data_IF_919069652331
#
_entry.id   IF_919069652331
#
_cell.length_a   1.000
_cell.length_b   1.000
_cell.length_c   1.000
_cell.angle_alpha   90.00
_cell.angle_beta   90.00
_cell.angle_gamma   90.00
#
_symmetry.space_group_name_H-M   'P 1'
#
loop_
_entity.id
_entity.type
_entity.pdbx_description
1 polymer ?
#
# COMPACT_ATOMS: atom_id res chain seq x y z
N UNK A 1 -1.14 -21.14 -34.00
CA UNK A 1 -0.37 -20.21 -32.72
C UNK A 1 -0.67 -19.35 -32.67
N UNK A 2 -0.64 -18.24 -33.42
CA UNK A 2 -0.58 -16.74 -33.68
C UNK A 2 -2.42 -16.38 -32.81
N UNK A 3 -3.25 -17.09 -33.65
CA UNK A 3 -4.87 -17.11 -32.74
C UNK A 3 -4.53 -17.51 -31.07
N UNK A 4 -3.81 -17.92 -30.78
CA UNK A 4 -3.71 -18.28 -28.97
C UNK A 4 -2.75 -17.28 -28.54
N UNK A 5 -2.11 -16.24 -29.13
CA UNK A 5 -1.28 -15.02 -28.49
C UNK A 5 0.16 -15.46 -28.70
N UNK A 6 0.52 -16.77 -29.73
CA UNK A 6 1.77 -17.38 -29.66
C UNK A 6 2.41 -16.91 -30.89
N UNK A 7 3.21 -15.50 -31.39
CA UNK A 7 3.34 -15.48 -32.15
C UNK A 7 5.00 -16.30 -32.72
N UNK A 8 4.96 -17.48 -33.63
CA UNK A 8 6.30 -18.00 -33.97
C UNK A 8 7.37 -16.92 -35.35
N UNK A 9 8.05 -17.23 -34.71
CA UNK A 9 9.09 -16.52 -35.28
C UNK A 9 9.64 -16.96 -36.29
N UNK A 10 9.73 -18.42 -35.83
CA UNK A 10 10.78 -19.41 -36.99
C UNK A 10 9.97 -20.36 -36.80
N UNK A 11 9.46 -21.30 -38.22
CA UNK A 11 8.89 -22.44 -38.51
C UNK A 11 9.25 -23.52 -37.99
N UNK A 12 10.61 -23.74 -38.05
CA UNK A 12 11.04 -25.07 -37.12
C UNK A 12 10.96 -25.62 -35.56
N UNK A 13 10.61 -24.05 -35.16
CA UNK A 13 10.65 -23.81 -33.52
C UNK A 13 8.92 -24.42 -33.10
N UNK A 14 8.50 -24.62 -34.06
CA UNK A 14 6.88 -25.51 -33.92
C UNK A 14 6.97 -26.55 -33.29
N UNK A 15 7.72 -27.30 -34.22
CA UNK A 15 8.44 -28.98 -34.06
C UNK A 15 9.28 -29.05 -32.55
N UNK A 16 10.14 -28.35 -32.69
CA UNK A 16 10.87 -28.57 -31.22
C UNK A 16 10.77 -27.93 -29.67
N UNK A 17 9.23 -27.34 -30.30
CA UNK A 17 8.30 -26.89 -28.96
C UNK A 17 7.91 -27.80 -28.26
N UNK A 18 7.20 -29.29 -29.18
CA UNK A 18 6.50 -30.68 -28.43
C UNK A 18 7.38 -31.31 -28.09
N UNK A 19 8.98 -31.11 -28.35
CA UNK A 19 9.81 -31.91 -27.86
C UNK A 19 10.41 -31.08 -26.59
N UNK A 20 9.82 -30.17 -25.83
CA UNK A 20 10.33 -29.28 -24.59
C UNK A 20 10.11 -30.42 -23.33
N UNK A 21 11.06 -30.52 -22.65
CA UNK A 21 11.09 -31.11 -21.47
C UNK A 21 11.07 -30.12 -20.16
N UNK A 22 12.17 -29.03 -20.46
CA UNK A 22 12.01 -28.19 -19.07
C UNK A 22 11.53 -26.75 -19.91
N UNK A 23 10.93 -26.53 -19.35
CA UNK A 23 10.71 -24.63 -19.26
C UNK A 23 11.28 -23.99 -18.16
N UNK A 24 11.75 -23.00 -18.55
CA UNK A 24 12.55 -22.11 -17.42
C UNK A 24 11.70 -20.91 -17.94
N UNK A 25 10.79 -20.33 -17.24
CA UNK A 25 10.15 -18.97 -16.91
C UNK A 25 10.03 -17.67 -16.48
N UNK A 26 10.21 -16.70 -16.41
CA UNK A 26 10.34 -15.76 -15.72
C UNK A 26 9.16 -15.21 -14.83
N UNK A 27 9.46 -14.90 -13.28
CA UNK A 27 8.21 -14.89 -12.63
C UNK A 27 7.35 -13.50 -13.16
N UNK A 28 7.93 -12.27 -13.10
CA UNK A 28 7.68 -11.37 -13.25
C UNK A 28 6.57 -10.95 -14.42
N UNK A 29 5.49 -10.65 -14.96
CA UNK A 29 5.63 -10.23 -16.32
C UNK A 29 4.87 -11.68 -17.32
N UNK A 30 5.23 -12.95 -16.67
CA UNK A 30 4.73 -14.01 -17.20
C UNK A 30 4.10 -15.28 -16.16
N UNK A 31 4.73 -15.50 -15.11
CA UNK A 31 4.21 -15.95 -14.47
C UNK A 31 2.61 -15.28 -13.26
N UNK A 32 3.33 -14.03 -13.05
CA UNK A 32 2.16 -12.97 -12.50
C UNK A 32 1.97 -11.89 -13.92
N UNK A 33 1.65 -11.37 -13.41
CA UNK A 33 0.59 -10.06 -13.85
C UNK A 33 1.45 -8.92 -13.73
N UNK A 34 2.18 -9.24 -13.68
CA UNK A 34 3.23 -7.71 -13.04
C UNK A 34 2.80 -6.56 -12.40
N UNK A 35 1.32 -6.76 -11.88
CA UNK A 35 0.23 -5.76 -11.15
C UNK A 35 0.40 -6.06 -9.39
N UNK A 36 1.25 -5.19 -8.65
CA UNK A 36 1.01 -4.88 -7.27
C UNK A 36 -0.12 -4.65 -6.91
N UNK A 37 -0.48 -5.40 -5.80
CA UNK A 37 -1.95 -5.05 -5.16
C UNK A 37 -1.90 -5.28 -4.01
N UNK A 38 -2.27 -4.25 -2.94
CA UNK A 38 -2.53 -4.77 -1.51
C UNK A 38 -3.75 -5.75 -1.31
N UNK A 39 -3.56 -6.75 -0.90
CA UNK A 39 -4.34 -7.69 -0.27
C UNK A 39 -4.65 -8.16 1.16
N UNK A 40 -4.17 -7.68 1.93
CA UNK A 40 -3.76 -7.86 3.20
C UNK A 40 -3.20 -6.30 4.29
N UNK A 41 -3.65 -5.87 4.92
CA UNK A 41 -3.57 -5.55 5.76
C UNK A 41 -3.95 -5.28 6.96
N UNK A 42 -3.81 -4.59 8.29
CA UNK A 42 -3.42 -4.80 10.09
C UNK A 42 -3.17 -3.74 10.23
N UNK A 43 -3.57 -3.05 12.04
CA UNK A 43 -3.50 -2.01 12.84
C UNK A 43 -3.34 -2.56 13.65
N UNK A 44 -3.37 -1.99 14.93
CA UNK A 44 -3.21 -2.27 16.21
C UNK A 44 -4.80 -1.74 16.68
N UNK A 45 -5.56 -2.21 17.32
CA UNK A 45 -7.07 -2.26 17.83
C UNK A 45 -6.56 -1.99 18.95
N UNK A 46 -6.10 -2.95 19.62
CA UNK A 46 -6.65 -2.80 21.39
C UNK A 46 -4.87 -3.28 21.79
N UNK A 47 -4.42 -2.79 23.36
CA UNK A 47 -3.16 -2.66 23.80
C UNK A 47 -3.71 -3.35 25.21
N UNK A 48 -3.01 -3.92 26.13
CA UNK A 48 -3.96 -4.73 27.27
C UNK A 48 -2.35 -5.38 27.85
N UNK A 49 -1.61 -4.66 28.49
CA UNK A 49 -0.67 -5.24 29.49
C UNK A 49 0.69 -4.95 28.13
N UNK A 50 1.51 -5.95 28.34
CA UNK A 50 2.40 -6.16 27.20
C UNK A 50 2.01 -7.33 25.66
N UNK A 51 0.20 -7.37 25.61
CA UNK A 51 -0.38 -7.91 24.67
C UNK A 51 -1.04 -6.66 23.67
N UNK A 52 -0.70 -7.09 22.36
CA UNK A 52 -1.94 -6.23 21.53
C UNK A 52 -2.76 -7.23 20.81
N UNK A 53 -3.86 -6.40 20.89
CA UNK A 53 -4.81 -7.36 19.53
C UNK A 53 -4.77 -6.34 17.91
N UNK A 54 -4.49 -7.15 17.35
CA UNK A 54 -4.45 -6.61 15.78
C UNK A 54 -5.57 -7.03 14.61
N UNK A 55 -6.10 -5.67 14.25
CA UNK A 55 -7.53 -6.41 13.31
C UNK A 55 -7.04 -6.10 11.81
N UNK A 56 -6.82 -7.18 11.42
CA UNK A 56 -6.76 -7.53 9.94
C UNK A 56 -7.67 -7.58 9.11
N UNK A 57 -7.28 -6.85 7.76
CA UNK A 57 -8.59 -6.82 6.68
C UNK A 57 -8.27 -7.29 5.50
N UNK A 58 -8.63 -7.85 4.73
CA UNK A 58 -8.10 -8.04 3.10
C UNK A 58 -8.91 -7.50 2.34
N UNK A 59 -8.43 -7.36 0.94
CA UNK A 59 -8.83 -6.31 0.65
C UNK A 59 -8.67 -7.05 -1.33
N UNK A 60 -9.88 -7.09 -1.61
CA UNK A 60 -10.40 -7.18 -3.24
C UNK A 60 -9.98 -6.74 -4.55
N UNK A 61 -9.49 -7.37 -5.45
CA UNK A 61 -9.14 -6.79 -6.85
C UNK A 61 -7.64 -6.58 -6.89
N UNK A 62 -6.75 -6.83 -8.09
CA UNK A 62 -5.92 -7.98 -8.37
C UNK A 62 -5.24 -7.02 -9.53
N UNK A 63 -6.24 -6.04 -9.89
CA UNK A 63 -5.14 -5.27 -10.54
C UNK A 63 -5.48 -3.76 -10.31
N UNK A 64 -4.65 -2.32 -10.56
CA UNK A 64 -4.77 -1.21 -10.50
C UNK A 64 -5.83 -0.49 -10.56
N UNK A 65 -7.04 -0.89 -10.67
CA UNK A 65 -8.66 -0.45 -11.13
C UNK A 65 -8.99 -0.21 -9.43
N UNK A 66 -9.21 1.16 -9.63
CA UNK A 66 -9.71 1.21 -8.03
C UNK A 66 -11.20 0.70 -7.86
N UNK A 67 -11.43 -0.55 -8.04
CA UNK A 67 -12.09 -1.64 -7.81
C UNK A 67 -11.91 -2.31 -6.62
N UNK A 68 -12.92 -2.62 -5.57
CA UNK A 68 -12.45 -3.52 -4.83
C UNK A 68 -13.42 -3.14 -3.47
N UNK A 69 -13.07 -4.33 -2.15
CA UNK A 69 -13.99 -3.77 -1.01
C UNK A 69 -12.51 -4.33 0.09
N UNK A 70 -12.75 -3.77 1.14
CA UNK A 70 -12.25 -3.89 1.96
C UNK A 70 -12.87 -4.66 3.19
N UNK A 71 -12.50 -5.72 3.87
CA UNK A 71 -13.14 -6.69 4.33
C UNK A 71 -12.84 -6.54 6.22
N UNK A 72 -13.21 -7.45 6.74
CA UNK A 72 -13.21 -7.40 7.99
C UNK A 72 -14.01 -8.62 8.53
N UNK A 73 -12.61 -9.89 9.23
CA UNK A 73 -13.82 -10.89 9.42
C UNK A 73 -14.93 -11.39 8.47
N UNK A 74 -14.27 -11.41 6.88
CA UNK A 74 -15.36 -11.72 6.01
C UNK A 74 -16.37 -11.07 6.00
N UNK A 75 -16.60 -9.57 6.19
CA UNK A 75 -17.59 -8.67 6.07
C UNK A 75 -16.98 -7.76 5.71
N UNK A 76 -17.76 -7.02 4.28
CA UNK A 76 -17.81 -5.27 3.93
C UNK A 76 -17.20 -4.23 4.84
N UNK A 77 -16.18 -3.93 5.16
CA UNK A 77 -16.52 -2.80 6.16
C UNK A 77 -15.89 -1.41 4.95
N UNK A 78 -16.37 -0.53 5.78
CA UNK A 78 -16.19 1.24 5.60
C UNK A 78 -15.01 1.07 6.67
N UNK A 79 -13.67 2.05 5.80
CA UNK A 79 -12.53 1.98 6.13
C UNK A 79 -12.47 3.32 7.16
N UNK A 80 -13.43 4.32 6.83
CA UNK A 80 -13.60 5.41 7.81
C UNK A 80 -14.18 5.04 8.88
N UNK A 81 -14.68 4.13 9.55
CA UNK A 81 -15.29 3.58 10.71
C UNK A 81 -13.64 3.05 11.56
N UNK A 82 -12.33 3.43 10.95
CA UNK A 82 -11.31 3.03 11.79
C UNK A 82 -10.45 3.87 11.81
N UNK A 83 -10.56 5.04 12.75
CA UNK A 83 -9.14 6.08 13.14
C UNK A 83 -8.08 5.57 12.25
N UNK A 84 -7.57 4.52 12.55
CA UNK A 84 -6.13 3.66 12.87
C UNK A 84 -5.97 3.42 10.64
N UNK A 85 -7.23 2.98 9.76
CA UNK A 85 -7.22 3.27 8.83
C UNK A 85 -7.46 4.64 7.76
N UNK A 86 -7.98 5.47 8.57
CA UNK A 86 -7.34 6.20 8.03
C UNK A 86 -6.26 7.22 7.84
N UNK A 87 -5.45 7.17 8.96
CA UNK A 87 -3.98 7.52 9.29
C UNK A 87 -3.06 6.61 8.56
N UNK A 88 -3.44 5.08 8.06
CA UNK A 88 -2.94 4.22 7.39
C UNK A 88 -3.05 4.92 5.81
N UNK A 89 -4.30 5.52 5.61
CA UNK A 89 -4.74 6.15 4.31
C UNK A 89 -3.79 7.16 3.88
N UNK A 90 -3.70 8.32 4.99
CA UNK A 90 -2.94 9.08 4.73
C UNK A 90 -1.89 9.14 4.71
N UNK A 91 -1.03 8.05 5.14
CA UNK A 91 0.48 7.67 5.35
C UNK A 91 0.74 7.06 3.67
N UNK A 92 -0.23 6.38 2.72
CA UNK A 92 -0.35 5.47 1.71
C UNK A 92 -0.15 6.70 0.44
N UNK A 93 -1.02 7.62 0.78
CA UNK A 93 -0.96 8.75 -0.23
C UNK A 93 -0.13 9.62 -0.31
N UNK A 94 0.73 10.02 0.63
CA UNK A 94 1.73 11.14 1.06
C UNK A 94 2.76 10.72 1.39
N UNK A 95 2.78 9.62 1.95
CA UNK A 95 4.06 8.97 1.54
C UNK A 95 4.78 8.18 0.09
N UNK A 96 4.51 8.84 -0.57
CA UNK A 96 4.04 8.06 -2.27
C UNK A 96 4.30 9.34 -3.72
N UNK A 97 5.05 8.61 -4.42
CA UNK A 97 5.32 9.85 -5.25
C UNK A 97 4.51 9.21 -6.55
N UNK A 98 3.85 8.03 -6.71
CA UNK A 98 3.23 7.25 -7.82
C UNK A 98 2.00 7.86 -7.76
N UNK A 99 1.35 7.53 -9.20
CA UNK A 99 -0.59 7.58 -9.35
C UNK A 99 -0.51 6.59 -10.04
N UNK A 100 -2.19 6.57 -10.22
CA UNK A 100 -2.95 6.39 -10.88
C UNK A 100 -3.57 6.94 -12.47
N UNK A 101 -3.64 6.50 -13.77
CA UNK A 101 -3.76 7.12 -14.98
C UNK A 101 -4.81 6.21 -15.63
N UNK A 102 -5.97 6.18 -15.77
CA UNK A 102 -6.63 5.96 -16.87
C UNK A 102 -6.18 6.00 -18.24
N UNK A 103 -5.68 4.63 -18.72
CA UNK A 103 -5.76 5.15 -20.05
C UNK A 103 -6.67 4.86 -21.46
N UNK A 104 -6.99 5.48 -21.76
CA UNK A 104 -8.84 5.31 -22.55
C UNK A 104 -8.32 4.94 -23.75
N UNK A 105 -7.56 4.54 -24.43
CA UNK A 105 -6.51 3.76 -25.67
C UNK A 105 -7.12 2.44 -25.52
N UNK A 106 -6.48 2.31 -24.86
CA UNK A 106 -6.57 0.55 -23.81
C UNK A 106 -7.74 0.13 -23.07
N UNK A 107 -8.35 1.37 -22.43
CA UNK A 107 -9.44 1.27 -21.67
C UNK A 107 -9.19 0.80 -20.32
N UNK A 108 -8.09 1.12 -19.97
CA UNK A 108 -7.63 0.55 -18.41
C UNK A 108 -7.08 1.29 -17.60
N UNK A 109 -6.77 1.36 -16.42
CA UNK A 109 -6.14 2.27 -15.03
C UNK A 109 -4.81 1.60 -15.69
N UNK A 110 -3.77 2.16 -15.68
CA UNK A 110 -2.47 2.03 -15.70
C UNK A 110 -1.69 2.85 -14.22
N UNK A 111 -0.46 2.23 -14.29
CA UNK A 111 0.59 2.53 -12.91
C UNK A 111 0.86 3.82 -13.75
N UNK A 112 1.84 5.46 -12.97
CA UNK A 112 2.75 5.68 -12.80
C UNK A 112 3.42 5.81 -12.09
N UNK A 113 4.72 5.39 -12.31
CA UNK A 113 5.53 5.38 -11.25
C UNK A 113 5.81 3.82 -10.82
N UNK A 114 6.13 3.52 -9.51
CA UNK A 114 6.86 2.12 -9.34
C UNK A 114 5.47 1.56 -8.61
N UNK A 115 5.44 -0.06 -8.99
CA UNK A 115 5.05 -1.05 -8.90
C UNK A 115 4.27 -0.88 -7.46
N UNK A 116 5.07 -0.94 -6.36
CA UNK A 116 4.83 -0.67 -4.91
C UNK A 116 4.10 0.28 -4.38
N UNK A 117 4.12 1.30 -5.16
CA UNK A 117 3.84 2.83 -4.80
C UNK A 117 2.72 2.79 -4.96
N UNK A 118 2.37 2.41 -6.59
CA UNK A 118 1.05 2.18 -7.08
C UNK A 118 0.57 1.52 -6.61
N UNK A 119 0.08 0.58 -6.08
CA UNK A 119 -0.33 -0.86 -4.91
C UNK A 119 -0.65 -0.01 -4.01
N UNK A 120 -0.17 1.07 -3.52
CA UNK A 120 -0.73 2.20 -2.27
C UNK A 120 -1.83 3.06 -2.34
N UNK A 121 -1.53 3.10 -3.75
CA UNK A 121 -2.27 4.51 -4.69
C UNK A 121 -3.88 3.89 -4.82
N UNK A 122 -3.47 2.84 -5.56
CA UNK A 122 -4.77 2.07 -5.18
C UNK A 122 -5.76 1.60 -4.03
N UNK A 123 -5.11 1.02 -3.43
CA UNK A 123 -5.43 0.65 -1.86
C UNK A 123 -6.70 2.10 -1.31
N UNK A 124 -5.71 3.19 -1.41
CA UNK A 124 -6.36 4.79 -1.03
C UNK A 124 -7.72 4.92 -1.60
N UNK A 125 -8.02 4.64 -2.91
CA UNK A 125 -8.89 4.27 -3.62
C UNK A 125 -10.15 3.53 -3.07
N UNK A 126 -9.64 1.94 -2.87
CA UNK A 126 -10.57 1.16 -2.51
C UNK A 126 -11.09 1.08 -0.85
N UNK A 127 -9.53 1.69 -0.03
CA UNK A 127 -10.32 2.42 1.18
C UNK A 127 -11.32 3.46 1.60
N UNK A 128 -11.39 4.32 0.29
CA UNK A 128 -12.35 5.93 0.54
C UNK A 128 -12.18 6.04 1.89
N UNK A 129 -11.26 6.15 2.98
CA UNK A 129 -11.22 6.42 4.04
C UNK A 129 -11.81 8.10 4.69
N UNK A 130 -12.29 8.90 3.87
CA UNK A 130 -13.14 9.95 4.10
C UNK A 130 -14.68 10.11 3.51
N UNK A 131 -15.06 9.00 3.23
CA UNK A 131 -16.59 8.93 2.20
C UNK A 131 -16.72 9.36 1.17
N UNK A 132 -15.87 9.86 0.20
CA UNK A 132 -16.10 10.61 -0.89
C UNK A 132 -16.71 9.94 -1.92
N UNK A 133 -17.68 10.92 -2.35
CA UNK A 133 -18.46 10.24 -3.28
C UNK A 133 -18.04 10.52 -4.79
N UNK A 134 -17.59 8.99 -4.92
CA UNK A 134 -17.04 8.62 -6.01
C UNK A 134 -18.33 8.29 -7.24
N UNK A 135 -18.80 8.02 -6.78
CA UNK A 135 -19.94 7.02 -8.34
C UNK A 135 -20.57 7.89 -9.41
N UNK A 136 -20.11 9.22 -9.68
CA UNK A 136 -20.44 10.24 -10.24
C UNK A 136 -18.96 10.81 -11.25
N UNK A 137 -17.97 10.09 -10.90
CA UNK A 137 -16.85 10.71 -11.46
C UNK A 137 -16.40 9.98 -12.85
N UNK A 138 -15.87 10.13 -14.02
CA UNK A 138 -15.54 9.89 -14.93
C UNK A 138 -14.17 8.53 -14.36
N UNK A 139 -13.79 8.03 -15.31
CA UNK A 139 -12.89 7.10 -15.48
C UNK A 139 -11.67 7.49 -14.88
N UNK A 140 -10.96 8.72 -15.57
CA UNK A 140 -10.30 9.83 -15.30
C UNK A 140 -9.82 10.36 -13.93
N UNK A 141 -11.10 10.92 -13.88
CA UNK A 141 -11.74 11.90 -12.70
C UNK A 141 -10.80 10.41 -11.15
N UNK A 142 -11.50 9.11 -11.28
CA UNK A 142 -11.62 8.04 -10.49
C UNK A 142 -10.58 8.16 -10.47
N UNK A 143 -9.55 8.29 -11.13
CA UNK A 143 -8.17 7.42 -10.56
C UNK A 143 -7.22 7.92 -9.36
N UNK A 144 -7.43 9.10 -9.22
CA UNK A 144 -7.17 10.08 -8.08
C UNK A 144 -8.13 10.36 -7.00
N UNK A 145 -9.20 9.64 -7.06
CA UNK A 145 -9.69 10.89 -6.36
C UNK A 145 -9.71 10.92 -4.84
N UNK A 146 -9.82 9.85 -4.02
CA UNK A 146 -9.78 9.44 -2.81
C UNK A 146 -8.11 9.94 -2.37
N UNK A 147 -7.24 9.83 -3.12
CA UNK A 147 -5.73 10.81 -2.67
C UNK A 147 -5.53 12.17 -2.97
N UNK A 148 -6.34 12.78 -3.79
CA UNK A 148 -6.22 13.93 -4.22
C UNK A 148 -7.31 14.63 -2.36
N UNK A 149 -8.36 13.85 -2.30
CA UNK A 149 -8.87 14.84 -0.82
C UNK A 149 -7.52 14.82 0.15
N UNK A 150 -6.85 13.40 0.27
CA UNK A 150 -6.00 13.86 1.42
C UNK A 150 -5.44 14.39 1.03
N UNK A 151 -4.51 14.47 0.18
CA UNK A 151 -3.63 15.69 -0.49
C UNK A 151 -3.96 17.28 -0.32
N UNK A 152 -5.40 17.47 -0.14
CA UNK A 152 -5.79 18.54 0.11
C UNK A 152 -5.89 18.98 1.71
N UNK A 153 -5.32 18.08 2.30
CA UNK A 153 -5.70 17.80 4.30
C UNK A 153 -4.46 18.74 4.72
N UNK A 154 -2.98 18.19 3.86
CA UNK A 154 -1.88 17.87 4.22
C UNK A 154 -1.04 18.69 3.04
N UNK A 155 0.13 19.43 3.00
CA UNK A 155 0.96 20.00 2.79
C UNK A 155 2.38 19.25 2.50
N UNK A 156 2.64 18.32 1.44
CA UNK A 156 3.63 17.85 0.83
C UNK A 156 5.29 18.63 1.01
N UNK A 157 5.65 19.07 2.15
CA UNK A 157 7.43 20.06 1.93
C UNK A 157 7.83 19.78 0.87
N UNK A 158 8.53 18.47 1.67
CA UNK A 158 10.16 17.56 1.21
C UNK A 158 9.74 16.08 1.40
N UNK A 159 10.27 15.10 0.28
CA UNK A 159 10.77 14.20 0.65
C UNK A 159 12.06 13.60 1.08
N UNK A 160 12.29 12.40 2.32
CA UNK A 160 13.36 11.88 2.43
C UNK A 160 13.58 11.05 1.59
N UNK A 161 14.15 10.87 0.50
CA UNK A 161 13.84 9.59 -0.53
C UNK A 161 14.26 8.69 -0.08
N UNK A 162 13.82 7.21 -0.68
CA UNK A 162 14.23 5.83 -0.20
C UNK A 162 15.86 5.98 -0.59
N UNK A 163 16.37 4.70 0.61
CA UNK A 163 17.54 5.04 0.30
C UNK A 163 17.84 3.57 1.02
N UNK A 164 19.08 2.57 0.30
CA UNK A 164 19.27 0.96 0.55
C UNK A 164 19.50 0.66 1.64
N UNK A 165 20.26 1.88 2.49
CA UNK A 165 21.06 1.54 4.28
C UNK A 165 19.70 1.44 4.69
N UNK A 166 18.84 2.45 5.22
CA UNK A 166 17.92 2.51 5.94
C UNK A 166 16.43 1.66 5.23
N UNK A 167 16.42 1.93 4.11
CA UNK A 167 15.33 0.69 3.72
C UNK A 167 13.95 1.07 4.14
N UNK A 168 13.95 2.55 3.62
CA UNK A 168 12.49 3.53 4.28
C UNK A 168 12.30 4.76 3.14
N UNK A 169 11.40 5.55 3.30
CA UNK A 169 11.31 6.72 2.37
C UNK A 169 10.11 7.59 3.75
N UNK A 170 10.23 8.81 3.83
CA UNK A 170 9.16 9.83 4.67
C UNK A 170 9.42 10.83 4.38
N UNK A 171 8.05 11.58 4.27
CA UNK A 171 7.56 12.64 3.45
C UNK A 171 7.58 13.38 4.97
N UNK A 172 7.97 15.00 5.00
CA UNK A 172 7.42 15.87 6.04
C UNK A 172 6.33 16.84 5.36
N UNK A 173 5.35 16.73 6.25
CA UNK A 173 3.82 17.02 5.59
C UNK A 173 3.53 18.26 6.70
N UNK A 174 3.13 19.29 6.33
CA UNK A 174 2.41 20.76 7.28
C UNK A 174 1.05 20.39 6.95
N UNK A 175 -0.17 20.59 7.85
CA UNK A 175 -1.80 20.98 7.63
C UNK A 175 -2.06 21.96 6.98
N UNK A 176 -2.61 21.54 6.07
CA UNK A 176 -2.76 23.03 4.76
C UNK A 176 -3.78 24.57 5.92
N UNK A 177 -4.88 23.82 6.87
CA UNK A 177 -5.91 24.66 7.37
C UNK A 177 -5.60 25.17 8.55
N UNK A 178 -3.89 25.05 9.79
CA UNK A 178 -3.51 25.49 10.79
C UNK A 178 -1.94 26.02 10.38
N UNK A 179 -1.73 27.42 10.60
CA UNK A 179 -0.67 27.97 10.44
C UNK A 179 0.31 27.75 11.74
N UNK A 180 -0.48 27.04 12.62
CA UNK A 180 0.69 26.83 13.98
C UNK A 180 0.87 25.56 14.22
N UNK A 181 -0.06 24.67 13.65
CA UNK A 181 0.05 22.91 13.74
C UNK A 181 1.03 22.14 13.17
N UNK A 182 2.04 21.38 14.38
CA UNK A 182 3.27 20.92 13.95
C UNK A 182 3.15 20.11 12.79
N UNK A 183 4.61 20.01 12.24
CA UNK A 183 4.20 18.88 10.68
C UNK A 183 4.48 17.78 11.45
N UNK A 184 4.13 16.85 10.67
CA UNK A 184 4.22 15.30 11.03
C UNK A 184 5.17 14.72 9.70
N UNK A 185 5.92 13.51 10.00
CA UNK A 185 6.48 12.89 9.27
C UNK A 185 6.37 11.71 9.25
N UNK A 186 4.93 10.79 7.57
CA UNK A 186 4.97 9.81 7.67
C UNK A 186 5.84 8.98 6.73
N UNK A 187 5.94 8.14 7.31
CA UNK A 187 7.47 6.66 6.44
C UNK A 187 6.45 5.35 6.23
N UNK A 188 7.17 5.22 5.34
CA UNK A 188 7.14 3.42 4.58
C UNK A 188 8.79 2.86 4.43
N UNK A 189 8.40 1.61 4.81
CA UNK A 189 9.20 0.95 4.60
C UNK A 189 9.44 -0.58 4.93
N UNK A 190 10.84 -1.13 4.80
CA UNK A 190 10.95 -2.75 4.91
C UNK A 190 10.63 -2.66 7.46
N UNK A 191 9.60 -3.78 7.17
CA UNK A 191 8.96 -3.50 8.29
C UNK A 191 10.29 -3.72 9.77
N UNK A 192 11.36 -4.62 9.59
CA UNK A 192 12.45 -4.63 10.75
C UNK A 192 12.95 -2.84 10.82
N UNK A 193 13.38 -2.65 9.94
CA UNK A 193 13.71 -1.28 10.19
C UNK A 193 13.16 -0.32 10.31
N UNK A 194 12.02 -0.29 10.19
CA UNK A 194 10.85 0.94 10.68
C UNK A 194 10.08 0.67 12.10
N UNK A 195 9.95 -0.67 12.47
CA UNK A 195 9.41 -0.86 13.65
C UNK A 195 10.34 -1.21 14.89
N UNK A 196 12.01 -0.92 14.38
CA UNK A 196 13.13 -0.79 15.83
C UNK A 196 13.11 0.76 15.62
N UNK A 197 12.67 1.74 15.06
CA UNK A 197 12.83 2.98 14.85
C UNK A 197 11.49 3.65 15.87
N UNK A 198 10.60 2.58 16.06
CA UNK A 198 9.30 2.86 16.59
C UNK A 198 9.03 2.62 18.26
N UNK A 199 9.32 3.98 18.82
CA UNK A 199 8.99 3.90 20.02
C UNK A 199 7.37 3.65 20.99
N UNK A 200 6.58 4.02 20.10
CA UNK A 200 5.18 4.03 20.53
C UNK A 200 4.34 3.40 18.94
N UNK A 201 3.70 2.57 19.45
CA UNK A 201 2.15 2.14 18.36
C UNK A 201 1.19 2.89 19.18
N UNK A 202 0.17 2.71 17.57
CA UNK A 202 -1.29 3.65 17.18
C UNK A 202 -2.50 2.66 17.61
N UNK A 203 -3.45 3.24 18.71
CA UNK A 203 -4.33 2.91 19.00
C UNK A 203 -5.63 4.00 18.88
N UNK A 204 -5.95 3.59 17.28
CA UNK A 204 -7.27 4.48 17.09
C UNK A 204 -6.40 5.75 17.00
N UNK A 205 -7.17 6.61 17.80
CA UNK A 205 -6.33 8.14 17.79
C UNK A 205 -5.13 8.26 19.08
N UNK A 206 -5.13 6.79 20.16
CA UNK A 206 -3.97 7.40 20.81
C UNK A 206 -2.68 6.40 20.27
N UNK A 207 -1.62 7.12 21.17
CA UNK A 207 -0.86 6.20 20.97
C UNK A 207 -0.42 5.77 22.66
N UNK A 208 0.43 4.36 22.23
CA UNK A 208 0.66 4.20 23.39
C UNK A 208 2.59 3.73 23.19
N UNK A 209 2.77 3.36 24.46
CA UNK A 209 4.34 2.90 24.28
C UNK A 209 4.75 1.00 23.66
N UNK A 210 5.59 1.03 22.68
CA UNK A 210 5.96 -0.09 21.56
C UNK A 210 7.11 -0.63 22.85
N UNK A 211 6.10 -2.06 23.41
CA UNK A 211 7.08 -2.76 24.68
C UNK A 211 7.51 -3.85 23.54
N UNK A 212 8.50 -4.21 23.93
CA UNK A 212 9.24 -5.39 23.22
C UNK A 212 8.16 -6.64 22.86
N UNK A 213 7.43 -7.23 23.83
CA UNK A 213 6.42 -8.07 23.19
C UNK A 213 5.11 -7.83 22.46
N UNK A 214 4.86 -6.39 22.61
CA UNK A 214 3.77 -6.18 21.42
C UNK A 214 4.98 -6.44 19.96
N UNK A 215 5.75 -5.28 19.99
CA UNK A 215 6.88 -5.83 18.64
C UNK A 215 6.90 -6.78 18.35
N UNK A 216 7.02 -8.03 19.60
CA UNK A 216 7.47 -9.29 18.73
C UNK A 216 6.49 -9.68 18.32
N UNK A 217 4.62 -9.45 18.65
CA UNK A 217 3.84 -9.89 17.98
C UNK A 217 3.65 -9.90 16.49
N UNK A 218 3.67 -8.09 16.80
CA UNK A 218 3.57 -7.41 15.31
C UNK A 218 4.62 -7.79 14.22
N UNK A 219 5.67 -8.52 14.69
CA UNK A 219 6.88 -8.90 13.84
C UNK A 219 6.15 -10.42 13.36
N UNK A 220 5.58 -11.09 14.51
CA UNK A 220 5.22 -12.56 14.17
C UNK A 220 4.06 -12.35 12.96
N UNK A 221 2.81 -11.87 13.39
CA UNK A 221 2.38 -11.58 12.05
C UNK A 221 3.26 -11.25 10.72
N UNK A 222 3.87 -10.33 10.31
CA UNK A 222 4.73 -10.17 9.62
C UNK A 222 5.17 -11.10 8.52
N UNK A 223 5.84 -11.77 9.63
CA UNK A 223 6.68 -13.24 9.31
C UNK A 223 5.62 -14.18 8.61
N UNK A 224 4.59 -14.30 9.22
CA UNK A 224 3.27 -15.30 9.01
C UNK A 224 2.85 -14.50 7.17
N UNK A 225 2.94 -13.40 7.22
CA UNK A 225 2.61 -12.74 5.81
C UNK A 225 3.48 -13.00 4.84
N UNK A 226 5.24 -12.97 5.00
CA UNK A 226 5.80 -12.99 3.99
C UNK A 226 6.44 -14.20 3.82
N UNK A 227 6.18 -14.88 4.74
CA UNK A 227 7.28 -16.68 4.68
C UNK A 227 5.66 -17.61 4.45
N UNK A 228 4.44 -17.20 4.46
CA UNK A 228 3.36 -18.48 4.56
C UNK A 228 3.32 -18.21 3.36
N UNK A 229 1.63 -18.74 3.16
CA UNK A 229 1.34 -19.65 1.74
C UNK A 229 1.19 -17.94 0.95
N UNK A 230 0.83 -17.07 1.77
CA UNK A 230 0.21 -15.98 1.09
C UNK A 230 1.16 -15.10 0.87
N UNK A 231 2.67 -15.49 0.78
CA UNK A 231 3.73 -15.09 0.34
C UNK A 231 3.94 -13.42 0.13
N UNK A 232 3.32 -12.72 1.28
CA UNK A 232 3.13 -11.61 0.94
C UNK A 232 4.44 -10.01 0.54
N UNK A 233 4.56 -9.37 0.29
CA UNK A 233 5.93 -8.04 0.20
C UNK A 233 5.09 -7.10 1.30
N UNK A 234 5.50 -7.31 2.52
CA UNK A 234 4.88 -6.45 3.53
C UNK A 234 5.54 -4.94 3.26
N UNK A 235 4.81 -3.60 4.12
CA UNK A 235 5.86 -2.63 4.46
C UNK A 235 5.17 -2.28 5.53
N UNK A 236 6.04 -1.39 6.35
CA UNK A 236 5.65 -0.82 7.50
C UNK A 236 5.28 0.69 7.33
N UNK A 237 3.72 1.18 8.38
CA UNK A 237 3.66 2.33 7.92
C UNK A 237 3.24 2.85 9.32
N UNK A 238 4.46 3.94 9.33
CA UNK A 238 4.39 4.59 10.80
C UNK A 238 4.43 6.27 10.60
N UNK A 239 4.51 7.37 12.13
CA UNK A 239 4.24 8.54 11.79
C UNK A 239 5.21 9.00 12.68
N UNK A 240 5.66 9.85 12.30
CA UNK A 240 6.90 10.73 13.29
C UNK A 240 6.01 11.82 13.93
N UNK A 241 5.24 11.87 15.31
CA UNK A 241 4.24 12.83 15.67
C UNK A 241 4.75 14.30 15.66
N UNK A 242 5.94 14.64 16.10
CA UNK A 242 6.99 15.18 16.19
C UNK A 242 8.32 15.33 16.06
N UNK A 243 8.16 15.73 14.83
CA UNK A 243 9.57 16.01 14.00
C UNK A 243 10.39 17.06 14.25
N UNK A 244 11.62 17.33 14.03
CA UNK A 244 12.49 18.39 14.41
C UNK A 244 12.34 19.61 13.05
N UNK A 245 12.00 20.65 13.50
CA UNK A 245 11.93 21.90 12.61
C UNK A 245 12.99 21.58 11.50
N UNK A 246 12.78 22.08 10.04
CA UNK A 246 13.20 21.34 9.34
C UNK A 246 14.43 22.79 8.54
N UNK A 247 14.07 23.98 9.55
CA UNK A 247 14.96 25.18 9.65
C UNK A 247 15.47 25.46 10.21
#
# INVERSE_FOLDING_TARGET
MAKKNAIVRSLPSVETLGCTSVICSDKTGTLTTNQMSVCRMFVVNKVEGDSCDLSEFTITGSTYAPEGQVFHNDKPVKSSQYDALVELATICALCNDSSLDFNETKGVYEKVGESTETALTCLVEKMNAFDTEVHNLTKIDRAMACNSVIKQLMKKEFTLEFSRDRKSMSVYCTPNKSRSSMGKMFVKGAPEGVIERCTHVRVGNSKLPLTKSIKDQILATIRDYGTGRDTLRCLALATRDTPHDPT
#
